data_IF_028685433953
#
_entry.id   IF_028685433953
#
_cell.length_a   1.000
_cell.length_b   1.000
_cell.length_c   1.000
_cell.angle_alpha   90.00
_cell.angle_beta   90.00
_cell.angle_gamma   90.00
#
_symmetry.space_group_name_H-M   'P 1'
#
loop_
_entity.id
_entity.type
_entity.pdbx_description
1 polymer ?
#
# COMPACT_ATOMS: atom_id res chain seq x y z
N UNK A 1 12.31 10.57 -24.39
CA UNK A 1 13.01 9.85 -23.80
C UNK A 1 12.69 8.69 -24.75
N UNK A 2 13.90 7.87 -24.57
CA UNK A 2 13.97 6.79 -25.58
C UNK A 2 13.36 5.38 -24.99
N UNK A 3 12.99 4.45 -25.71
CA UNK A 3 11.91 3.61 -25.22
C UNK A 3 13.08 2.78 -24.10
N UNK A 4 14.34 2.41 -24.73
CA UNK A 4 15.19 1.89 -24.38
C UNK A 4 15.42 2.17 -23.09
N UNK A 5 16.12 3.64 -22.48
CA UNK A 5 16.19 4.67 -21.60
C UNK A 5 14.98 4.61 -20.21
N UNK A 6 13.99 4.68 -21.26
CA UNK A 6 12.70 4.48 -20.50
C UNK A 6 12.61 2.72 -19.67
N UNK A 7 12.67 2.22 -20.18
CA UNK A 7 12.72 0.36 -19.99
C UNK A 7 13.92 0.29 -18.79
N UNK A 8 15.02 0.66 -19.33
CA UNK A 8 15.97 1.02 -18.14
C UNK A 8 15.92 1.51 -16.68
N UNK A 9 15.42 2.67 -16.60
CA UNK A 9 14.90 3.32 -15.41
C UNK A 9 13.67 2.92 -14.52
N UNK A 10 12.58 2.17 -15.70
CA UNK A 10 11.80 1.54 -15.25
C UNK A 10 12.00 0.38 -14.45
N UNK A 11 13.47 -0.54 -14.62
CA UNK A 11 13.52 -1.74 -14.05
C UNK A 11 14.32 -1.43 -12.87
N UNK A 12 14.79 0.07 -12.55
CA UNK A 12 15.79 0.32 -11.33
C UNK A 12 14.60 1.12 -10.35
N UNK A 13 13.67 1.33 -10.76
CA UNK A 13 12.42 1.90 -9.85
C UNK A 13 11.34 0.59 -9.50
N UNK A 14 11.66 -0.01 -10.10
CA UNK A 14 10.48 -1.54 -9.58
C UNK A 14 11.61 -2.24 -8.61
N UNK A 15 13.32 -2.46 -8.76
CA UNK A 15 14.22 -2.75 -8.12
C UNK A 15 13.76 -2.21 -6.47
N UNK A 16 13.96 -0.93 -6.71
CA UNK A 16 13.66 -0.16 -5.38
C UNK A 16 12.66 -0.19 -4.96
N UNK A 17 11.15 -0.70 -5.25
CA UNK A 17 9.87 0.16 -4.86
C UNK A 17 9.46 -1.88 -4.25
N UNK A 18 10.25 -2.56 -4.65
CA UNK A 18 10.43 -4.20 -4.08
C UNK A 18 11.37 -3.83 -3.22
N UNK A 19 12.41 -3.70 -3.03
CA UNK A 19 13.46 -3.37 -1.61
C UNK A 19 13.01 -3.13 -0.63
N UNK A 20 12.10 -1.31 -0.71
CA UNK A 20 11.54 -1.03 0.25
C UNK A 20 9.81 -1.20 0.66
N UNK A 21 9.15 -1.50 -0.14
CA UNK A 21 7.54 -1.98 -0.10
C UNK A 21 7.40 -2.90 -0.25
N UNK A 22 8.02 -4.24 -0.78
CA UNK A 22 8.06 -5.58 -0.98
C UNK A 22 6.26 -5.64 -1.90
N UNK A 23 6.37 -4.50 -2.35
CA UNK A 23 5.22 -4.82 -3.71
C UNK A 23 5.59 -3.63 -4.65
N UNK A 24 4.69 -4.01 -5.87
CA UNK A 24 4.87 -2.72 -7.08
C UNK A 24 3.69 -2.45 -7.41
N UNK A 25 3.68 -0.76 -7.25
CA UNK A 25 1.89 -0.49 -7.68
C UNK A 25 2.09 0.17 -8.97
N UNK A 26 1.43 0.08 -9.88
CA UNK A 26 1.73 1.24 -11.22
C UNK A 26 1.71 2.78 -10.90
N UNK A 27 0.94 3.10 -9.84
CA UNK A 27 0.62 4.41 -8.99
C UNK A 27 1.70 5.07 -8.98
N UNK A 28 2.87 3.89 -7.57
CA UNK A 28 3.75 4.30 -7.51
C UNK A 28 5.08 4.52 -8.26
N UNK A 29 5.21 4.11 -9.43
CA UNK A 29 5.77 3.65 -10.72
C UNK A 29 6.24 4.85 -10.92
N UNK A 30 4.74 5.32 -11.58
CA UNK A 30 4.19 6.35 -12.27
C UNK A 30 5.20 8.15 -11.42
N UNK A 31 4.60 7.87 -10.03
CA UNK A 31 5.09 9.02 -8.72
C UNK A 31 6.97 8.84 -9.20
N UNK A 32 7.26 7.69 -9.10
CA UNK A 32 8.77 7.70 -8.95
C UNK A 32 9.58 8.27 -10.11
N UNK A 33 8.98 7.80 -10.96
CA UNK A 33 9.21 8.27 -12.57
C UNK A 33 9.04 9.81 -12.85
N UNK A 34 8.48 10.80 -11.97
CA UNK A 34 8.20 11.99 -12.24
C UNK A 34 7.21 12.32 -13.38
N UNK A 35 6.67 11.15 -13.32
CA UNK A 35 5.05 11.31 -14.69
C UNK A 35 4.08 11.87 -14.20
N UNK A 36 3.75 11.76 -12.81
CA UNK A 36 2.88 12.17 -12.22
C UNK A 36 3.54 13.03 -11.00
N UNK A 37 2.84 13.92 -10.92
CA UNK A 37 3.19 14.82 -9.18
C UNK A 37 2.54 14.35 -8.12
N UNK A 38 3.08 14.59 -6.79
CA UNK A 38 2.34 13.90 -5.69
C UNK A 38 1.03 14.83 -5.48
N UNK A 39 1.33 16.18 -5.73
CA UNK A 39 -0.22 16.90 -6.24
C UNK A 39 -1.00 16.82 -6.65
N UNK A 40 -0.67 16.65 -8.29
CA UNK A 40 -1.78 15.92 -9.62
C UNK A 40 -2.58 14.75 -8.80
N UNK A 41 -1.25 13.36 -8.34
CA UNK A 41 -1.86 12.46 -7.44
C UNK A 41 -2.90 12.50 -6.48
N UNK A 42 -2.73 13.50 -5.62
CA UNK A 42 -3.73 14.04 -4.37
C UNK A 42 -5.21 14.36 -5.19
N UNK A 43 -5.44 15.46 -6.21
CA UNK A 43 -5.52 15.82 -6.85
C UNK A 43 -7.01 15.09 -7.76
N UNK A 44 -6.83 13.70 -7.64
CA UNK A 44 -6.97 12.75 -8.71
C UNK A 44 -7.78 12.00 -7.76
N UNK A 45 -7.16 11.48 -6.80
CA UNK A 45 -7.56 10.76 -5.17
C UNK A 45 -9.01 11.63 -4.98
N UNK A 46 -8.94 13.00 -4.93
CA UNK A 46 -10.19 13.83 -4.77
C UNK A 46 -11.28 13.73 -5.60
N UNK A 47 -10.92 13.53 -6.89
CA UNK A 47 -11.43 13.30 -7.97
C UNK A 47 -11.91 14.78 -8.29
N UNK A 48 -10.86 16.05 -8.37
CA UNK A 48 -10.76 16.98 -8.95
C UNK A 48 -10.92 16.45 -10.54
N UNK A 49 -9.64 15.87 -10.60
CA UNK A 49 -9.34 15.06 -11.79
C UNK A 49 -10.13 14.01 -12.21
N UNK A 50 -10.46 14.20 -13.30
CA UNK A 50 -12.09 12.97 -13.96
C UNK A 50 -11.02 11.49 -14.19
N UNK A 51 -9.57 11.16 -14.65
CA UNK A 51 -8.98 10.53 -15.00
C UNK A 51 -7.44 10.43 -14.72
N UNK A 52 -6.79 9.63 -14.14
CA UNK A 52 -5.43 9.85 -14.24
C UNK A 52 -4.64 9.94 -15.52
N UNK A 53 -5.00 9.50 -16.34
CA UNK A 53 -4.26 9.58 -17.98
C UNK A 53 -3.93 11.27 -18.13
N UNK A 54 -4.89 12.30 -16.88
CA UNK A 54 -5.03 13.59 -18.25
C UNK A 54 -3.77 14.52 -17.30
N UNK A 55 -3.65 14.21 -16.33
CA UNK A 55 -2.47 14.65 -15.52
C UNK A 55 -1.03 13.95 -15.60
N UNK A 56 -0.74 13.08 -16.45
CA UNK A 56 0.13 12.13 -17.41
C UNK A 56 0.89 13.58 -18.02
N UNK A 57 2.32 13.28 -17.70
CA UNK A 57 3.11 14.40 -19.05
C UNK A 57 3.32 13.69 -19.93
N UNK A 58 2.67 12.26 -20.22
CA UNK A 58 3.61 11.27 -21.26
C UNK A 58 2.46 10.95 -21.99
N UNK A 59 3.00 10.94 -23.52
CA UNK A 59 1.77 10.00 -24.35
C UNK A 59 1.42 8.63 -23.82
N UNK A 60 0.05 8.71 -24.51
CA UNK A 60 -1.02 7.11 -24.32
C UNK A 60 -0.13 6.35 -24.55
N UNK A 61 1.01 6.30 -25.58
CA UNK A 61 1.64 5.08 -26.51
C UNK A 61 2.52 4.64 -25.75
N UNK A 62 3.43 5.67 -24.88
CA UNK A 62 3.91 5.41 -23.85
C UNK A 62 3.95 4.69 -22.28
N UNK A 63 2.64 5.41 -21.93
CA UNK A 63 2.12 4.66 -20.57
C UNK A 63 1.46 3.13 -20.89
N UNK A 64 1.19 3.23 -22.03
CA UNK A 64 0.84 1.58 -22.44
C UNK A 64 2.27 0.18 -22.66
N UNK A 65 3.01 1.40 -22.94
CA UNK A 65 4.29 0.37 -22.86
C UNK A 65 5.06 0.51 -21.83
N UNK A 66 4.86 1.23 -20.75
CA UNK A 66 5.20 1.12 -19.40
C UNK A 66 4.22 -0.07 -18.46
N UNK A 67 3.13 0.06 -18.81
CA UNK A 67 2.40 -1.06 -18.23
C UNK A 67 2.51 -2.67 -18.80
N UNK A 68 2.76 -2.58 -19.98
CA UNK A 68 3.25 -3.52 -20.51
C UNK A 68 5.07 -4.31 -19.95
N UNK A 69 5.66 -3.20 -19.81
CA UNK A 69 6.63 -3.60 -18.91
C UNK A 69 6.57 -4.46 -17.97
N UNK A 70 5.94 -3.37 -16.71
CA UNK A 70 5.80 -3.68 -15.47
C UNK A 70 4.96 -5.51 -15.28
N UNK A 71 4.15 -4.98 -16.15
CA UNK A 71 3.82 -7.23 -16.42
C UNK A 71 4.55 -7.99 -17.00
N UNK A 72 5.74 -7.82 -17.71
CA UNK A 72 6.43 -8.62 -18.10
C UNK A 72 7.73 -8.64 -17.06
N UNK A 73 8.02 -7.65 -16.60
CA UNK A 73 8.93 -7.56 -15.23
C UNK A 73 8.18 -8.60 -14.04
N UNK A 74 7.36 -8.46 -14.06
CA UNK A 74 6.42 -8.73 -12.31
C UNK A 74 6.04 -10.36 -12.80
N UNK A 75 5.86 -11.11 -14.14
CA UNK A 75 6.04 -11.88 -14.43
C UNK A 75 8.02 -13.07 -14.50
N UNK A 76 8.38 -12.35 -14.92
CA UNK A 76 10.10 -12.78 -14.96
C UNK A 76 10.14 -12.83 -13.20
N UNK A 77 10.07 -11.77 -12.34
CA UNK A 77 10.23 -11.56 -11.29
C UNK A 77 9.13 -13.14 -10.38
N UNK A 78 8.47 -13.54 -10.82
CA UNK A 78 7.51 -14.38 -10.13
C UNK A 78 6.59 -13.65 -9.36
N UNK A 79 5.79 -12.73 -9.46
CA UNK A 79 5.32 -11.38 -8.40
C UNK A 79 3.48 -12.20 -8.47
N UNK A 80 3.06 -12.21 -7.35
CA UNK A 80 1.43 -12.69 -7.50
C UNK A 80 0.63 -11.19 -7.79
N UNK A 81 0.37 -11.11 -9.00
CA UNK A 81 -0.91 -9.95 -8.74
C UNK A 81 -1.98 -10.04 -8.37
N UNK A 82 -2.06 -9.15 -7.55
CA UNK A 82 -3.34 -8.62 -6.94
C UNK A 82 -4.36 -7.41 -7.79
N UNK A 83 -5.10 -7.58 -7.85
CA UNK A 83 -6.02 -6.40 -8.29
C UNK A 83 -6.52 -5.58 -7.29
N UNK A 84 -6.07 -4.33 -7.25
CA UNK A 84 -6.61 -3.34 -6.47
C UNK A 84 -7.71 -2.32 -6.65
N UNK A 85 -8.62 -1.51 -5.82
CA UNK A 85 -9.91 -1.17 -6.18
C UNK A 85 -9.35 0.59 -5.49
N UNK A 86 -9.56 1.17 -6.42
CA UNK A 86 -9.14 3.33 -6.01
C UNK A 86 -10.35 3.68 -5.69
N UNK A 87 -10.79 3.98 -4.50
CA UNK A 87 -12.09 4.63 -4.52
C UNK A 87 -11.78 6.28 -4.13
N UNK A 88 -12.42 7.41 -4.49
CA UNK A 88 -12.41 8.55 -4.64
C UNK A 88 -12.59 9.10 -3.00
N UNK A 89 -11.12 9.52 -2.25
CA UNK A 89 -11.44 10.47 -0.99
C UNK A 89 -12.51 11.68 -1.30
N UNK A 90 -12.50 11.28 0.31
CA UNK A 90 -13.74 12.35 1.00
C UNK A 90 -14.92 12.76 0.47
N UNK A 91 -15.50 11.92 -0.33
CA UNK A 91 -17.19 11.56 -0.71
C UNK A 91 -17.73 11.39 0.75
N UNK A 92 -18.91 12.38 0.82
CA UNK A 92 -20.44 11.96 1.72
C UNK A 92 -21.48 10.90 1.08
N UNK A 93 -21.38 9.41 1.23
CA UNK A 93 -22.29 8.60 0.19
C UNK A 93 -21.91 8.05 -0.41
N UNK A 94 -22.23 7.52 -2.12
CA UNK A 94 -22.02 6.40 -2.64
C UNK A 94 -20.24 6.40 -2.83
N UNK A 95 -19.50 5.05 -3.02
CA UNK A 95 -18.39 4.96 -2.91
C UNK A 95 -18.15 4.86 -4.43
N UNK A 96 -17.68 6.01 -4.81
CA UNK A 96 -17.49 6.00 -6.11
C UNK A 96 -16.08 5.63 -6.97
N UNK A 97 -16.33 4.53 -7.54
CA UNK A 97 -14.52 4.45 -8.48
C UNK A 97 -13.57 5.21 -9.12
N UNK A 98 -12.85 5.21 -8.53
CA UNK A 98 -11.70 6.42 -9.71
C UNK A 98 -11.24 5.85 -11.15
N UNK A 99 -11.37 6.94 -12.32
CA UNK A 99 -10.72 5.92 -13.28
C UNK A 99 -9.57 6.82 -13.41
N UNK A 100 -8.77 6.01 -14.33
CA UNK A 100 -7.51 5.72 -14.83
C UNK A 100 -7.34 6.63 -16.25
N UNK A 101 -8.42 6.20 -17.37
CA UNK A 101 -8.08 6.03 -18.58
C UNK A 101 -9.46 6.88 -18.94
N UNK A 102 -8.78 7.59 -20.11
CA UNK A 102 -10.20 8.77 -20.62
C UNK A 102 -10.74 7.44 -21.21
N UNK A 103 -10.90 6.48 -22.05
CA UNK A 103 -11.69 5.28 -22.83
C UNK A 103 -12.66 4.51 -21.60
N UNK A 104 -11.50 4.69 -20.26
CA UNK A 104 -12.49 3.56 -19.23
C UNK A 104 -12.64 2.03 -19.74
N UNK A 105 -11.60 1.77 -20.45
CA UNK A 105 -11.56 0.23 -20.80
C UNK A 105 -11.20 -0.73 -19.82
N UNK A 106 -12.01 -1.63 -19.56
CA UNK A 106 -11.71 -2.58 -18.28
C UNK A 106 -10.36 -2.89 -18.62
N UNK A 107 -9.82 -3.21 -19.21
CA UNK A 107 -8.74 -4.26 -19.64
C UNK A 107 -7.29 -3.29 -19.30
N UNK A 108 -7.55 -1.49 -19.49
CA UNK A 108 -6.90 -0.91 -18.87
C UNK A 108 -6.78 -0.35 -17.84
N UNK A 109 -8.02 -0.46 -17.12
CA UNK A 109 -8.54 0.13 -15.78
C UNK A 109 -7.73 -1.00 -14.89
N UNK A 110 -7.90 -2.09 -15.44
CA UNK A 110 -7.63 -3.87 -14.25
C UNK A 110 -5.67 -3.58 -14.13
N UNK A 111 -5.16 -3.19 -15.38
CA UNK A 111 -3.48 -3.24 -15.71
C UNK A 111 -2.76 -1.77 -14.66
N UNK A 112 -3.82 -0.68 -14.60
CA UNK A 112 -3.11 0.38 -13.67
C UNK A 112 -3.90 -0.05 -12.44
N UNK A 113 -4.68 -1.14 -12.39
CA UNK A 113 -5.19 -1.02 -10.43
C UNK A 113 -4.37 -2.09 -10.26
N UNK A 114 -3.99 -3.09 -10.66
CA UNK A 114 -2.81 -4.18 -10.65
C UNK A 114 -2.09 -4.15 -9.58
N UNK A 115 -1.83 -4.30 -8.27
CA UNK A 115 -0.30 -4.18 -7.71
C UNK A 115 0.21 -5.77 -7.84
N UNK A 116 1.45 -6.00 -7.70
CA UNK A 116 2.10 -6.88 -7.95
C UNK A 116 3.02 -7.01 -6.62
N UNK A 117 3.20 -8.40 -5.75
CA UNK A 117 3.18 -8.70 -4.80
C UNK A 117 3.88 -9.23 -4.48
N UNK A 118 5.23 -9.72 -3.76
CA UNK A 118 5.42 -10.87 -3.46
C UNK A 118 4.89 -11.68 -2.76
N UNK A 119 4.91 -12.87 -3.10
CA UNK A 119 4.72 -14.13 -2.17
C UNK A 119 5.09 -13.88 -0.74
N UNK A 120 5.26 -13.46 0.09
CA UNK A 120 5.61 -14.05 1.82
C UNK A 120 5.18 -15.11 1.93
N UNK A 121 5.95 -16.17 1.98
CA UNK A 121 5.50 -17.28 2.76
C UNK A 121 4.60 -16.78 4.34
N UNK A 122 3.74 -17.18 4.38
CA UNK A 122 3.30 -16.31 4.93
C UNK A 122 2.48 -17.62 6.73
N UNK A 123 3.58 -16.76 7.18
CA UNK A 123 3.93 -17.57 8.50
C UNK A 123 3.80 -16.12 9.50
N UNK A 124 3.90 -14.91 9.41
CA UNK A 124 4.39 -14.10 10.71
C UNK A 124 3.25 -12.54 10.23
N UNK A 125 2.69 -12.74 9.38
CA UNK A 125 1.50 -11.63 9.23
C UNK A 125 0.42 -11.68 9.76
N UNK A 126 -0.08 -13.25 10.37
CA UNK A 126 -1.32 -13.13 11.36
C UNK A 126 -1.15 -12.32 11.98
N UNK A 127 0.44 -12.73 13.49
CA UNK A 127 0.49 -12.40 14.34
C UNK A 127 0.53 -10.86 14.50
N UNK A 128 0.50 -10.03 13.57
CA UNK A 128 0.61 -8.47 13.90
C UNK A 128 -0.54 -8.24 13.68
N UNK A 129 -1.40 -8.40 13.07
CA UNK A 129 -2.85 -8.71 12.46
C UNK A 129 -3.47 -8.80 14.59
N UNK A 130 -3.58 -9.97 14.93
CA UNK A 130 -4.11 -10.40 16.09
C UNK A 130 -3.05 -9.72 17.15
N UNK A 131 -2.04 -9.25 17.20
CA UNK A 131 -1.52 -8.77 18.45
C UNK A 131 -2.23 -7.02 18.52
N UNK A 132 -2.33 -6.39 17.35
CA UNK A 132 -2.77 -5.01 16.92
C UNK A 132 -4.64 -5.12 17.00
N UNK A 133 -5.25 -6.28 17.50
CA UNK A 133 -6.84 -6.30 17.70
C UNK A 133 -6.67 -6.22 19.51
N UNK A 134 -5.73 -7.36 20.22
CA UNK A 134 -5.77 -6.65 21.75
C UNK A 134 -5.39 -5.73 22.24
N UNK A 135 -4.75 -4.76 21.72
CA UNK A 135 -4.34 -3.77 22.11
C UNK A 135 -5.17 -2.61 22.41
N UNK A 136 -6.27 -2.69 21.15
CA UNK A 136 -7.06 -1.92 21.16
C UNK A 136 -8.70 -2.26 22.18
N UNK A 137 -8.74 -3.51 22.45
CA UNK A 137 -9.65 -3.87 23.50
C UNK A 137 -9.16 -3.08 25.16
N UNK A 138 -7.85 -3.55 25.34
CA UNK A 138 -7.28 -2.76 26.86
C UNK A 138 -7.68 -1.35 26.98
N UNK A 139 -7.97 -0.21 26.19
CA UNK A 139 -7.63 0.84 25.65
C UNK A 139 -9.29 1.50 26.39
N UNK A 140 -10.22 0.43 26.53
CA UNK A 140 -11.70 1.56 26.61
C UNK A 140 -12.17 0.31 27.99
N UNK A 141 -11.78 0.54 29.14
CA UNK A 141 -12.41 0.14 30.71
C UNK A 141 -11.76 0.81 31.82
N UNK A 142 -12.46 1.67 32.17
CA UNK A 142 -13.30 2.33 33.16
C UNK A 142 -12.25 2.98 34.37
N UNK A 143 -12.04 4.26 34.39
CA UNK A 143 -11.54 5.06 35.69
C UNK A 143 -11.54 4.37 37.26
N UNK A 144 -10.39 4.25 37.82
CA UNK A 144 -10.17 3.73 38.61
C UNK A 144 -10.12 5.07 39.69
N UNK A 145 -11.44 5.32 40.59
CA UNK A 145 -11.32 6.60 41.44
C UNK A 145 -10.52 5.90 42.75
N UNK A 146 -9.36 7.18 42.99
CA UNK A 146 -8.64 6.96 44.13
C UNK A 146 -9.34 7.00 45.75
N UNK A 147 -9.08 5.93 46.22
CA UNK A 147 -9.33 6.44 47.57
C UNK A 147 -9.72 4.70 48.74
N UNK A 148 -8.56 4.54 49.88
CA UNK A 148 -8.92 4.39 51.15
C UNK A 148 -8.08 2.93 51.42
N UNK A 149 -7.25 2.53 51.82
CA UNK A 149 -6.62 1.92 53.13
C UNK A 149 -7.19 0.67 53.76
N UNK A 150 -6.37 -0.39 54.00
CA UNK A 150 -6.41 -1.09 54.70
C UNK A 150 -6.59 -2.58 54.12
N UNK A 151 -5.93 -3.30 54.00
CA UNK A 151 -5.74 -5.07 54.74
C UNK A 151 -4.44 -5.57 54.03
N UNK A 152 -3.62 -6.25 55.41
CA UNK A 152 -2.71 -7.02 55.12
C UNK A 152 -2.81 -8.01 54.89
N UNK A 153 -1.82 -9.20 53.97
CA UNK A 153 -1.36 -10.36 54.14
C UNK A 153 -0.53 -10.34 53.17
N UNK A 154 1.15 -10.42 53.18
CA UNK A 154 2.48 -11.15 53.71
C UNK A 154 2.31 -12.60 52.95
N UNK A 155 3.57 -12.33 52.15
CA UNK A 155 4.62 -13.86 51.98
C UNK A 155 4.03 -14.62 51.18
N UNK A 156 4.16 -14.92 49.95
CA UNK A 156 4.92 -16.16 49.55
C UNK A 156 5.56 -16.21 48.08
N UNK A 157 6.66 -16.53 48.27
CA UNK A 157 7.88 -16.87 47.25
C UNK A 157 8.08 -15.92 46.32
N UNK A 158 9.38 -14.74 46.65
CA UNK A 158 10.80 -15.89 47.14
C UNK A 158 10.61 -17.32 46.79
N UNK A 159 11.10 -17.30 45.82
CA UNK A 159 12.55 -18.44 45.25
C UNK A 159 12.26 -18.52 44.09
N UNK A 160 14.02 -19.17 43.53
CA UNK A 160 14.50 -19.00 42.38
C UNK A 160 14.29 -17.60 41.52
N UNK A 161 15.85 -17.43 41.01
CA UNK A 161 16.64 -18.15 40.23
C UNK A 161 17.71 -17.12 40.67
N UNK A 162 19.12 -17.55 41.52
CA UNK A 162 20.69 -17.25 41.32
C UNK A 162 20.99 -16.52 40.08
N UNK A 163 21.93 -15.46 40.32
CA UNK A 163 23.05 -15.34 39.91
C UNK A 163 24.02 -14.57 40.92
N UNK A 164 24.72 -15.09 41.47
CA UNK A 164 26.28 -14.71 42.03
C UNK A 164 26.64 -12.99 42.07
#
# INVERSE_FOLDING_TARGET
>A
MNRVELKKKLHVVMGQLLAEKNHISPLDVLLQLGIVSAKDCEDWRFGRVPYLEKVCKMNLSALSFLMSEIKAYARSAGLKASPSVYIKWGGKGKKMPLRFSKSGNPKVEAAYATHYVREKEVKEVKAVKEVKAVKAETAKGKPLAPMSVACTWNNFLENYVKLI
#
